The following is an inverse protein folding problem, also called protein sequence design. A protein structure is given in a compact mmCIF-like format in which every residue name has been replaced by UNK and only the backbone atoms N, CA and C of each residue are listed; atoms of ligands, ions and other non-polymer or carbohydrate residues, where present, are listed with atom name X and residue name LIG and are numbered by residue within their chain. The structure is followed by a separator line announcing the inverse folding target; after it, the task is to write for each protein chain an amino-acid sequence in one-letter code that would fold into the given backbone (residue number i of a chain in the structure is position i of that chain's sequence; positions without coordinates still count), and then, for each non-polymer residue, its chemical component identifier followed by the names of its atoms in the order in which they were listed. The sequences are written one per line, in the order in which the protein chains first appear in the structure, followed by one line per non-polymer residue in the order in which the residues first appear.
data_IF_871269175590
#
_entry.id   IF_871269175590
#
_cell.length_a   1.000
_cell.length_b   1.000
_cell.length_c   1.000
_cell.angle_alpha   90.00
_cell.angle_beta   90.00
_cell.angle_gamma   90.00
#
_symmetry.space_group_name_H-M   'P 1'
#
loop_
_entity.id
_entity.type
_entity.pdbx_description
1 polymer ?
#
# COMPACT_ATOMS: atom_id res chain seq x y z
N UNK A 1 17.06 -0.50 -1.77
CA UNK A 1 16.59 -1.41 -2.74
C UNK A 1 16.51 -1.38 -3.95
N UNK A 2 16.80 -3.16 -4.58
CA UNK A 2 17.34 -3.88 -5.50
C UNK A 2 16.28 -4.10 -7.14
N UNK A 3 16.44 -4.25 -7.65
CA UNK A 3 15.33 -4.38 -8.74
C UNK A 3 14.80 -6.42 -8.55
N UNK A 4 15.72 -7.28 -7.56
CA UNK A 4 15.29 -8.11 -7.35
C UNK A 4 14.25 -8.09 -6.04
N UNK A 5 14.58 -7.24 -5.21
CA UNK A 5 13.60 -6.33 -4.55
C UNK A 5 12.19 -5.69 -4.73
N UNK A 6 12.13 -5.44 -6.15
CA UNK A 6 11.33 -4.67 -6.91
C UNK A 6 10.56 -5.75 -7.53
N UNK A 7 11.40 -7.13 -7.81
CA UNK A 7 10.28 -8.23 -8.49
C UNK A 7 9.16 -8.70 -7.47
N UNK A 8 10.49 -9.15 -6.21
CA UNK A 8 9.87 -9.98 -5.23
C UNK A 8 8.76 -9.49 -4.47
N UNK A 9 8.43 -8.20 -4.28
CA UNK A 9 7.20 -6.90 -4.10
C UNK A 9 5.86 -7.43 -5.10
N UNK A 10 6.42 -7.40 -6.12
CA UNK A 10 5.53 -7.64 -6.73
C UNK A 10 4.69 -8.98 -7.19
N UNK A 11 5.75 -10.04 -6.95
CA UNK A 11 4.79 -11.19 -6.99
C UNK A 11 4.95 -11.86 -5.18
N UNK A 12 5.47 -11.36 -4.43
CA UNK A 12 5.52 -12.28 -3.39
C UNK A 12 4.76 -11.14 -2.04
N UNK A 13 5.01 -10.04 -2.18
CA UNK A 13 4.89 -9.01 -1.18
C UNK A 13 3.44 -9.01 -0.50
N UNK A 14 2.06 -9.44 -1.61
CA UNK A 14 0.90 -9.39 -0.65
C UNK A 14 0.81 -11.00 0.25
N UNK A 15 1.93 -12.06 -0.50
CA UNK A 15 1.51 -13.40 0.70
C UNK A 15 2.57 -13.28 1.96
N UNK A 16 3.40 -12.42 2.04
CA UNK A 16 4.39 -12.09 2.75
C UNK A 16 3.63 -10.79 3.81
N UNK A 17 3.05 -9.91 2.84
CA UNK A 17 2.27 -9.28 4.29
C UNK A 17 1.10 -9.71 5.17
N UNK A 18 0.83 -10.53 4.31
CA UNK A 18 -0.37 -11.97 4.92
C UNK A 18 0.05 -12.40 5.99
N UNK A 19 1.14 -13.17 5.95
CA UNK A 19 1.38 -14.25 6.71
C UNK A 19 2.59 -13.77 7.52
N UNK A 20 3.68 -12.88 7.23
CA UNK A 20 4.55 -12.17 7.95
C UNK A 20 4.80 -10.80 8.55
N UNK A 21 3.44 -9.87 7.88
CA UNK A 21 2.99 -8.73 7.69
C UNK A 21 4.50 -7.56 7.61
N UNK A 22 5.48 -8.32 6.49
CA UNK A 22 6.75 -7.13 6.24
C UNK A 22 6.80 -6.24 6.07
N UNK A 23 5.70 -5.43 5.55
CA UNK A 23 5.28 -4.09 5.70
C UNK A 23 4.58 -3.11 6.23
N UNK A 24 3.91 -3.91 7.21
CA UNK A 24 3.17 -3.37 8.43
C UNK A 24 3.57 -2.57 9.62
N UNK A 25 3.04 -2.46 10.10
CA UNK A 25 3.27 -2.13 12.01
C UNK A 25 2.96 -3.26 12.72
N UNK A 26 3.98 -3.52 13.12
CA UNK A 26 3.70 -4.96 14.25
C UNK A 26 3.63 -3.88 15.39
N UNK A 27 2.82 -3.53 16.35
CA UNK A 27 2.27 -3.33 17.74
C UNK A 27 2.20 -4.05 18.53
N UNK A 28 2.38 -4.19 19.44
CA UNK A 28 2.24 -5.37 20.97
C UNK A 28 3.05 -7.07 20.26
N UNK A 29 3.45 -7.13 19.30
CA UNK A 29 3.79 -8.29 18.77
C UNK A 29 4.73 -8.07 17.40
N UNK A 30 6.10 -8.83 17.29
CA UNK A 30 6.93 -8.73 16.12
C UNK A 30 6.53 -9.56 14.94
N UNK A 31 6.61 -8.25 13.68
CA UNK A 31 6.51 -8.67 12.62
C UNK A 31 7.50 -10.57 11.92
N UNK A 32 6.92 -11.09 11.26
CA UNK A 32 7.82 -12.39 10.89
C UNK A 32 6.84 -13.64 10.98
N UNK A 33 7.50 -14.36 10.45
CA UNK A 33 6.89 -16.22 10.37
C UNK A 33 6.66 -16.30 11.99
N UNK A 34 5.96 -17.54 11.48
CA UNK A 34 5.11 -18.30 13.34
C UNK A 34 4.29 -17.24 14.02
N UNK A 35 4.78 -17.11 15.39
CA UNK A 35 4.00 -16.21 16.47
C UNK A 35 4.49 -14.77 16.19
N UNK A 36 4.60 -14.49 14.76
CA UNK A 36 4.33 -13.24 14.26
C UNK A 36 3.07 -12.43 14.11
N UNK A 37 3.34 -11.07 13.64
CA UNK A 37 2.15 -10.32 12.82
C UNK A 37 1.24 -11.03 12.38
N UNK A 38 0.28 -11.28 11.80
CA UNK A 38 -0.33 -12.17 10.41
C UNK A 38 -1.97 -12.23 10.74
N UNK A 39 -2.40 -12.10 9.43
CA UNK A 39 -3.70 -11.80 8.93
C UNK A 39 -5.02 -12.87 9.63
N UNK A 40 -3.76 -14.16 9.56
CA UNK A 40 -4.79 -15.51 10.23
C UNK A 40 -4.52 -15.74 11.51
N UNK A 41 -4.35 -14.93 12.52
CA UNK A 41 -4.13 -15.06 13.91
C UNK A 41 -5.98 -14.32 14.52
N UNK A 42 -6.55 -14.83 14.90
CA UNK A 42 -7.76 -13.97 15.43
C UNK A 42 -7.35 -13.43 16.46
N UNK A 43 -5.92 -13.40 17.12
CA UNK A 43 -5.63 -12.85 18.50
C UNK A 43 -4.85 -11.74 17.77
N UNK A 44 -4.38 -11.41 16.63
CA UNK A 44 -3.36 -10.36 15.87
C UNK A 44 -3.86 -8.82 16.30
N UNK A 45 -2.82 -8.22 16.67
CA UNK A 45 -3.17 -7.16 17.03
C UNK A 45 -3.23 -6.00 15.76
N UNK A 46 -3.47 -6.79 14.77
CA UNK A 46 -3.91 -5.82 12.96
C UNK A 46 -5.85 -5.72 13.73
N UNK A 47 -6.10 -6.63 14.30
CA UNK A 47 -7.93 -6.56 14.56
C UNK A 47 -8.21 -6.21 16.00
N UNK A 48 -9.15 -5.58 16.01
CA UNK A 48 -10.20 -5.93 17.25
C UNK A 48 -10.37 -7.10 17.74
N UNK A 49 -10.62 -7.28 19.02
CA UNK A 49 -10.72 -8.50 19.68
C UNK A 49 -12.72 -9.41 19.57
N UNK A 50 -13.63 -8.10 18.44
CA UNK A 50 -14.62 -8.21 18.31
C UNK A 50 -14.89 -8.99 16.93
N UNK A 51 -13.57 -8.84 16.03
CA UNK A 51 -13.49 -9.33 14.45
C UNK A 51 -13.19 -10.65 14.71
N UNK A 52 -12.70 -11.64 15.83
CA UNK A 52 -12.18 -12.59 15.92
C UNK A 52 -12.47 -13.52 15.35
N UNK A 53 -13.89 -13.62 15.23
CA UNK A 53 -15.20 -14.51 14.71
C UNK A 53 -15.16 -14.38 13.25
N UNK A 54 -14.84 -13.47 12.61
CA UNK A 54 -14.69 -12.74 11.16
C UNK A 54 -13.54 -13.59 10.45
N UNK A 55 -12.05 -13.47 11.50
CA UNK A 55 -10.93 -13.59 10.96
C UNK A 55 -11.12 -15.41 10.88
N UNK A 56 -11.88 -15.81 11.92
CA UNK A 56 -11.69 -17.72 11.62
C UNK A 56 -13.05 -18.04 10.81
N UNK A 57 -14.09 -17.36 10.29
CA UNK A 57 -15.07 -17.81 9.08
C UNK A 57 -14.04 -17.19 7.50
N UNK A 58 -13.23 -16.36 7.60
CA UNK A 58 -12.33 -16.32 6.21
C UNK A 58 -11.11 -17.27 6.33
N UNK A 59 -10.84 -17.42 7.27
CA UNK A 59 -9.64 -18.38 7.00
C UNK A 59 -10.17 -20.20 6.96
N UNK A 60 -11.42 -20.63 7.26
CA UNK A 60 -12.88 -21.30 6.74
C UNK A 60 -12.43 -21.33 5.35
N UNK A 61 -12.90 -20.03 5.16
CA UNK A 61 -13.49 -19.84 3.56
C UNK A 61 -12.28 -19.63 2.49
N UNK A 62 -11.20 -19.76 3.10
CA UNK A 62 -9.82 -20.07 2.22
C UNK A 62 -9.32 -21.20 2.41
N UNK A 63 -9.45 -22.00 3.77
CA UNK A 63 -9.26 -23.42 3.57
C UNK A 63 -10.33 -24.32 2.38
N UNK A 64 -11.53 -24.30 2.32
CA UNK A 64 -12.42 -24.46 1.84
C UNK A 64 -12.17 -24.01 0.08
N UNK A 65 -11.68 -23.17 0.07
CA UNK A 65 -10.77 -22.49 -1.23
C UNK A 65 -9.80 -23.46 -2.03
N UNK A 66 -8.66 -23.40 -1.07
CA UNK A 66 -7.36 -24.22 -1.31
C UNK A 66 -8.23 -25.90 -1.36
N UNK A 67 -8.93 -26.34 -0.71
CA UNK A 67 -9.46 -27.56 -0.98
C UNK A 67 -9.80 -27.59 -2.38
N UNK A 68 -10.64 -26.59 -3.36
CA UNK A 68 -11.39 -26.95 -4.44
C UNK A 68 -10.57 -26.94 -5.27
N UNK A 69 -9.06 -25.98 -5.24
CA UNK A 69 -8.45 -26.00 -6.05
C UNK A 69 -7.75 -27.31 -6.28
N UNK A 70 -7.39 -27.57 -5.25
CA UNK A 70 -6.88 -29.22 -5.10
C UNK A 70 -7.59 -30.38 -6.14
N UNK A 71 -8.61 -30.42 -5.68
CA UNK A 71 -9.66 -31.02 -6.54
C UNK A 71 -9.45 -30.52 -7.73
N UNK A 72 -9.90 -29.54 -8.46
CA UNK A 72 -9.68 -29.16 -9.54
C UNK A 72 -7.82 -29.69 -10.29
N UNK A 73 -7.01 -29.33 -9.76
CA UNK A 73 -5.50 -29.86 -10.16
C UNK A 73 -6.27 -31.35 -10.02
N UNK A 74 -6.32 -32.13 -9.17
CA UNK A 74 -6.58 -33.27 -9.81
C UNK A 74 -7.46 -34.01 -10.63
N UNK A 75 -8.40 -33.14 -10.91
CA UNK A 75 -9.67 -33.67 -12.41
C UNK A 75 -9.04 -33.21 -13.23
N UNK A 76 -8.11 -31.97 -13.65
CA UNK A 76 -8.21 -31.23 -14.71
C UNK A 76 -6.47 -30.97 -15.35
N UNK A 77 -5.67 -31.66 -13.94
CA UNK A 77 -4.38 -31.32 -14.12
C UNK A 77 -4.23 -29.96 -13.71
N UNK A 78 -2.55 -30.23 -13.20
CA UNK A 78 -1.51 -29.00 -12.51
C UNK A 78 -1.22 -28.46 -13.75
N UNK A 79 -0.96 -28.91 -14.63
CA UNK A 79 -0.55 -28.20 -16.04
C UNK A 79 -1.98 -27.03 -16.68
N UNK A 80 -2.76 -27.72 -16.48
CA UNK A 80 -3.77 -26.93 -17.39
C UNK A 80 -4.04 -25.42 -15.76
N UNK A 81 -4.63 -26.25 -14.84
CA UNK A 81 -4.58 -25.13 -13.80
C UNK A 81 -3.53 -24.49 -13.68
N UNK A 82 -2.37 -24.17 -14.05
CA UNK A 82 -1.39 -23.33 -14.14
C UNK A 82 -2.45 -22.40 -14.67
N UNK A 83 -2.23 -22.70 -16.17
CA UNK A 83 -2.77 -21.81 -17.24
C UNK A 83 -3.65 -20.78 -17.18
N UNK A 84 -4.68 -21.51 -16.52
CA UNK A 84 -6.57 -21.49 -16.25
C UNK A 84 -6.33 -20.15 -15.11
N UNK A 85 -5.84 -20.63 -14.00
CA UNK A 85 -5.98 -20.08 -12.76
C UNK A 85 -4.71 -19.26 -12.01
N UNK A 86 -3.34 -20.38 -11.98
CA UNK A 86 -2.74 -19.40 -11.15
C UNK A 86 -1.91 -18.46 -11.84
N UNK A 87 -1.70 -18.59 -12.98
CA UNK A 87 -1.13 -17.43 -13.84
C UNK A 87 -1.86 -16.13 -13.88
N UNK A 88 -3.58 -16.11 -14.40
CA UNK A 88 -4.35 -15.48 -13.95
C UNK A 88 -4.12 -14.61 -12.89
N UNK A 89 -4.47 -15.65 -11.73
CA UNK A 89 -4.39 -15.01 -10.50
C UNK A 89 -3.09 -14.24 -9.92
N UNK A 90 -1.68 -14.66 -10.43
CA UNK A 90 -0.95 -13.95 -10.44
C UNK A 90 -0.69 -12.64 -10.72
N UNK A 91 -1.07 -12.65 -12.11
CA UNK A 91 -1.42 -11.47 -12.80
C UNK A 91 -2.23 -10.07 -12.13
N UNK A 92 -3.19 -10.42 -11.84
CA UNK A 92 -4.67 -9.82 -10.91
C UNK A 92 -3.67 -9.35 -9.57
N UNK A 93 -2.62 -10.16 -8.85
CA UNK A 93 -2.06 -9.96 -7.95
C UNK A 93 -1.25 -8.81 -8.03
N UNK A 94 -0.39 -9.06 -8.95
CA UNK A 94 0.60 -8.12 -9.51
C UNK A 94 0.16 -6.67 -9.82
N UNK A 95 -0.94 -6.50 -10.45
CA UNK A 95 -1.62 -5.09 -10.90
C UNK A 95 -2.23 -4.51 -9.37
N UNK A 96 -2.79 -5.60 -8.76
CA UNK A 96 -3.28 -4.96 -7.25
C UNK A 96 -1.87 -4.40 -6.70
N UNK A 97 -1.45 -5.18 -6.28
CA UNK A 97 0.01 -4.07 -5.86
C UNK A 97 0.64 -3.43 -6.65
N UNK A 98 0.97 -3.01 -7.91
CA UNK A 98 1.80 -2.27 -8.62
C UNK A 98 1.12 -1.36 -8.20
N UNK A 99 -0.40 -0.95 -8.22
CA UNK A 99 -1.58 0.09 -8.92
C UNK A 99 -1.42 0.78 -6.85
N UNK A 100 -1.94 0.26 -6.24
CA UNK A 100 -1.95 0.31 -4.66
C UNK A 100 -0.63 1.16 -4.63
N UNK A 101 0.43 0.16 -4.68
CA UNK A 101 1.82 0.66 -4.21
C UNK A 101 2.23 2.45 -5.07
N UNK A 102 1.77 2.37 -6.50
CA UNK A 102 2.09 3.24 -6.91
C UNK A 102 1.33 4.72 -6.49
N UNK A 103 -0.20 4.29 -6.04
CA UNK A 103 -1.49 5.52 -5.97
C UNK A 103 -0.84 5.47 -4.64
N UNK A 104 -0.68 5.02 -3.70
CA UNK A 104 -0.43 5.39 -2.07
C UNK A 104 1.12 5.54 -1.50
N UNK A 105 2.42 5.74 -2.53
CA UNK A 105 3.43 5.88 -1.78
C UNK A 105 3.91 6.46 -2.72
N UNK A 106 4.32 7.49 -2.06
CA UNK A 106 5.28 8.54 -3.29
C UNK A 106 5.73 9.61 -2.12
N UNK A 107 7.12 10.68 -2.29
CA UNK A 107 7.73 11.24 -1.49
C UNK A 107 6.67 12.45 -0.98
N UNK A 108 5.97 13.07 -2.01
CA UNK A 108 5.45 13.57 -2.14
C UNK A 108 3.76 13.56 -1.20
N UNK A 109 3.66 12.83 -0.65
CA UNK A 109 1.91 12.15 0.32
C UNK A 109 2.74 11.72 1.67
N UNK A 110 1.84 13.05 2.49
CA UNK A 110 1.51 12.82 3.77
C UNK A 110 1.67 11.71 4.65
N UNK A 111 2.03 11.50 5.38
CA UNK A 111 1.82 10.13 6.46
C UNK A 111 1.43 11.16 7.77
N UNK A 112 0.09 10.57 8.04
CA UNK A 112 -0.59 11.15 9.63
C UNK A 112 -0.27 10.13 10.89
N UNK A 113 0.56 11.25 11.81
CA UNK A 113 -0.49 10.60 13.08
C UNK A 113 -1.63 10.32 13.85
N UNK A 114 -2.28 9.93 14.80
CA UNK A 114 -3.41 9.57 14.90
C UNK A 114 -4.17 10.83 15.30
N UNK A 115 -3.26 11.78 15.69
CA UNK A 115 -4.05 13.31 16.49
C UNK A 115 -4.36 13.97 15.04
N UNK A 116 -3.55 13.87 14.16
CA UNK A 116 -3.44 14.94 13.20
C UNK A 116 -4.39 13.96 11.77
N UNK A 117 -5.06 13.10 12.02
CA UNK A 117 -5.74 12.25 10.66
C UNK A 117 -7.44 12.73 10.89
N UNK A 118 -7.69 12.70 10.11
CA UNK A 118 -9.04 12.53 9.77
C UNK A 118 -9.08 12.12 8.18
N UNK A 119 -10.48 11.95 8.05
CA UNK A 119 -11.19 11.15 6.62
C UNK A 119 -10.73 12.16 5.45
N UNK A 120 -10.99 13.62 5.50
CA UNK A 120 -10.33 14.45 4.57
C UNK A 120 -8.93 13.79 4.19
N UNK A 121 -7.88 14.67 5.11
CA UNK A 121 -6.58 14.30 5.29
C UNK A 121 -6.03 12.63 4.52
N UNK A 122 -6.69 11.89 5.17
CA UNK A 122 -6.50 10.46 4.85
C UNK A 122 -6.83 10.39 3.20
N UNK A 123 -7.93 10.96 2.15
CA UNK A 123 -8.50 10.20 0.97
C UNK A 123 -7.13 11.83 0.19
N UNK A 124 -6.86 12.73 0.76
CA UNK A 124 -5.70 13.44 0.10
C UNK A 124 -4.52 12.58 0.28
N UNK A 125 -4.18 11.56 0.93
CA UNK A 125 -2.76 10.83 0.75
C UNK A 125 -2.95 9.63 -0.66
N UNK A 126 -2.93 10.38 -1.41
CA UNK A 126 -3.40 9.70 -2.15
C UNK A 126 -2.40 10.23 -3.62
N UNK A 127 -1.96 9.99 -4.49
CA UNK A 127 -1.61 10.53 -5.93
C UNK A 127 -2.14 10.06 -7.45
N UNK A 128 -2.62 10.70 -8.52
CA UNK A 128 -2.82 10.08 -9.63
C UNK A 128 -1.53 9.35 -10.13
N UNK A 129 -1.65 8.41 -10.91
CA UNK A 129 -0.72 7.93 -11.95
C UNK A 129 -1.26 7.85 -13.48
N UNK A 130 -0.38 8.08 -14.53
CA UNK A 130 -0.85 7.65 -15.82
C UNK A 130 -0.34 6.25 -16.21
N UNK A 131 -1.05 5.38 -16.54
CA UNK A 131 -0.98 3.67 -17.17
C UNK A 131 -1.21 3.39 -18.38
N UNK A 132 -1.61 4.56 -19.18
CA UNK A 132 -1.79 4.65 -20.81
C UNK A 132 -2.99 3.65 -20.86
N UNK A 133 -2.80 2.80 -21.91
CA UNK A 133 -4.16 1.80 -22.27
C UNK A 133 -4.16 1.01 -21.23
N UNK A 134 -3.58 0.30 -20.18
CA UNK A 134 -3.28 -0.12 -19.11
C UNK A 134 -4.61 0.16 -17.89
N UNK A 135 -4.12 1.54 -18.05
CA UNK A 135 -4.79 2.89 -16.85
C UNK A 135 -6.36 2.69 -17.23
N UNK A 136 -6.38 3.34 -18.48
CA UNK A 136 -7.33 3.95 -19.29
C UNK A 136 -8.76 2.57 -19.79
N UNK A 137 -8.44 1.68 -20.10
CA UNK A 137 -8.92 0.77 -20.58
C UNK A 137 -8.93 -0.68 -19.83
N UNK A 138 -8.53 -1.11 -19.40
CA UNK A 138 -8.02 -2.33 -18.29
C UNK A 138 -8.99 -1.78 -17.15
N UNK A 139 -8.42 -0.55 -16.49
CA UNK A 139 -9.02 -0.30 -15.21
C UNK A 139 -10.02 0.77 -15.43
N UNK A 140 -10.10 1.25 -16.42
CA UNK A 140 -11.49 2.08 -16.73
C UNK A 140 -10.88 3.19 -16.08
N UNK A 141 -9.63 3.78 -15.94
CA UNK A 141 -9.05 5.17 -15.18
C UNK A 141 -9.05 5.17 -13.86
N UNK A 142 -9.19 4.11 -13.13
CA UNK A 142 -9.36 4.52 -11.93
C UNK A 142 -7.81 4.82 -10.99
N UNK A 143 -6.85 4.41 -12.21
CA UNK A 143 -5.28 4.88 -11.42
C UNK A 143 -5.10 6.53 -12.06
N UNK A 144 -5.70 6.98 -12.88
CA UNK A 144 -5.73 8.26 -13.03
C UNK A 144 -6.41 9.01 -12.53
N UNK A 145 -7.65 8.55 -11.58
CA UNK A 145 -8.28 9.52 -11.31
C UNK A 145 -8.68 9.03 -9.42
N UNK A 146 -7.92 8.47 -9.07
CA UNK A 146 -7.50 7.95 -8.00
C UNK A 146 -8.10 8.61 -6.25
N UNK A 147 -7.37 9.84 -6.71
CA UNK A 147 -7.57 11.15 -5.53
C UNK A 147 -8.69 11.19 -5.60
N UNK A 148 -9.22 10.98 -6.69
CA UNK A 148 -11.09 11.34 -6.61
C UNK A 148 -11.74 10.18 -5.80
N UNK A 149 -11.46 8.86 -6.74
CA UNK A 149 -12.09 8.01 -5.79
C UNK A 149 -12.22 7.59 -4.25
N UNK A 150 -11.08 8.50 -3.74
CA UNK A 150 -10.75 7.97 -2.16
C UNK A 150 -11.76 8.97 -1.54
N UNK A 151 -11.87 9.97 -2.19
CA UNK A 151 -13.27 11.03 -1.74
C UNK A 151 -14.52 10.16 -1.95
N UNK A 152 -14.79 9.91 -3.67
CA UNK A 152 -15.97 9.74 -3.50
C UNK A 152 -15.82 8.35 -4.38
N UNK A 153 -15.58 7.24 -3.38
CA UNK A 153 -15.18 6.04 -4.09
C UNK A 153 -16.43 5.41 -4.65
N UNK A 154 -17.75 5.18 -4.39
CA UNK A 154 -18.83 5.14 -5.59
C UNK A 154 -19.00 6.09 -6.83
N UNK A 155 -18.34 7.06 -7.30
CA UNK A 155 -18.09 7.45 -8.52
C UNK A 155 -18.11 6.45 -9.57
N UNK A 156 -19.05 6.85 -10.79
CA UNK A 156 -18.94 6.00 -12.03
C UNK A 156 -17.75 6.20 -12.71
N UNK A 157 -16.97 5.53 -13.15
CA UNK A 157 -15.83 5.83 -13.85
C UNK A 157 -16.29 6.73 -15.29
N UNK A 158 -16.96 6.74 -15.50
CA UNK A 158 -17.55 7.71 -16.92
C UNK A 158 -17.78 9.22 -16.32
N UNK A 159 -17.65 9.14 -14.90
CA UNK A 159 -17.52 10.84 -14.67
C UNK A 159 -16.52 10.84 -13.95
N UNK A 160 -15.45 10.09 -13.51
CA UNK A 160 -14.27 10.44 -13.01
C UNK A 160 -13.39 11.13 -13.08
N UNK A 161 -13.30 11.48 -14.18
CA UNK A 161 -12.20 12.72 -15.22
C UNK A 161 -13.06 14.11 -14.76
N UNK A 162 -14.19 14.17 -15.09
CA UNK A 162 -15.17 15.26 -15.18
C UNK A 162 -14.91 15.74 -13.26
N UNK A 163 -15.39 14.48 -12.38
CA UNK A 163 -15.36 15.00 -11.24
C UNK A 163 -13.78 15.34 -10.66
N UNK A 164 -12.23 14.88 -11.60
CA UNK A 164 -11.53 14.89 -11.10
C UNK A 164 -10.84 16.64 -11.43
N UNK A 165 -11.22 16.81 -12.29
CA UNK A 165 -11.27 17.90 -12.61
C UNK A 165 -11.53 19.14 -11.92
N UNK A 166 -13.30 18.81 -11.01
CA UNK A 166 -13.90 19.31 -10.11
C UNK A 166 -12.86 19.73 -9.33
N UNK A 167 -12.45 18.30 -8.64
CA UNK A 167 -11.87 17.78 -7.08
C UNK A 167 -10.56 18.89 -7.19
N UNK A 168 -9.62 19.14 -8.09
CA UNK A 168 -8.64 19.77 -8.22
C UNK A 168 -8.34 21.31 -7.94
N UNK A 169 -9.90 21.97 -8.56
CA UNK A 169 -9.86 23.38 -8.10
C UNK A 169 -10.60 23.74 -6.41
N UNK A 170 -10.66 22.50 -6.25
CA UNK A 170 -10.92 22.57 -4.52
C UNK A 170 -9.41 22.51 -3.64
N UNK A 171 -8.76 21.39 -3.79
CA UNK A 171 -7.79 20.66 -3.81
C UNK A 171 -6.44 21.80 -3.96
N UNK A 172 -6.84 22.55 -5.32
CA UNK A 172 -5.34 23.60 -5.44
C UNK A 172 -4.32 22.55 -5.19
N UNK A 173 -2.94 22.73 -4.70
CA UNK A 173 -1.90 22.87 -4.60
C UNK A 173 -1.54 21.22 -3.87
N UNK A 174 -2.87 21.04 -3.17
CA UNK A 174 -2.56 19.55 -2.30
C UNK A 174 -3.18 18.36 -3.05
N UNK A 175 -3.70 18.77 -4.23
CA UNK A 175 -3.93 17.68 -5.26
C UNK A 175 -2.84 17.07 -5.96
N UNK A 176 -2.45 15.78 -5.57
CA UNK A 176 -1.36 15.20 -6.33
C UNK A 176 -0.99 14.30 -7.34
N UNK A 177 -0.55 14.03 -8.68
CA UNK A 177 -0.46 13.60 -9.36
C UNK A 177 1.12 13.48 -9.88
N UNK A 178 1.32 11.96 -10.55
CA UNK A 178 2.58 12.21 -10.97
C UNK A 178 2.55 11.30 -12.76
N UNK A 179 1.94 12.55 -13.99
CA UNK A 179 1.94 11.69 -15.29
C UNK A 179 3.25 11.71 -15.97
N UNK A 180 4.43 11.90 -15.35
CA UNK A 180 5.76 12.33 -16.12
C UNK A 180 6.35 10.64 -16.85
N UNK A 181 6.78 11.14 -18.35
CA UNK A 181 6.85 9.87 -18.81
C UNK A 181 5.92 9.26 -19.28
N UNK A 182 4.40 9.63 -19.52
CA UNK A 182 3.41 9.11 -20.19
C UNK A 182 2.78 7.90 -19.85
N UNK A 183 2.01 7.22 -20.90
CA UNK A 183 1.78 5.52 -20.57
C UNK A 183 2.86 4.77 -20.25
N UNK A 184 4.69 5.11 -19.85
CA UNK A 184 4.95 3.65 -19.65
C UNK A 184 5.83 5.07 -18.33
N UNK A 185 5.52 5.50 -18.37
CA UNK A 185 6.03 6.78 -17.00
C UNK A 185 5.70 5.36 -15.44
N UNK A 186 4.38 4.69 -15.46
CA UNK A 186 4.56 4.15 -14.28
C UNK A 186 5.48 3.01 -13.78
N UNK A 187 6.28 2.55 -14.71
CA UNK A 187 7.92 1.66 -14.69
C UNK A 187 8.45 2.16 -14.26
N UNK A 188 9.39 3.82 -14.43
CA UNK A 188 10.14 4.44 -13.58
C UNK A 188 9.54 4.78 -12.82
N UNK A 189 8.17 5.08 -12.52
CA UNK A 189 7.76 5.26 -10.96
C UNK A 189 7.70 3.92 -10.23
N UNK A 190 7.51 2.95 -10.02
CA UNK A 190 7.86 1.69 -9.70
C UNK A 190 8.91 1.52 -9.11
N UNK A 191 10.08 1.67 -9.88
CA UNK A 191 11.23 2.10 -9.49
C UNK A 191 12.13 3.48 -8.62
N UNK A 192 11.34 4.42 -9.00
CA UNK A 192 11.78 5.32 -8.23
C UNK A 192 11.15 5.72 -7.21
N UNK A 193 10.02 4.99 -6.96
CA UNK A 193 9.20 5.05 -5.81
C UNK A 193 9.90 3.96 -4.55
N UNK A 194 10.18 3.08 -4.83
CA UNK A 194 10.69 2.11 -4.31
C UNK A 194 11.78 2.40 -3.58
N UNK A 195 12.95 3.34 -4.27
CA UNK A 195 14.10 4.34 -3.65
C UNK A 195 13.90 5.16 -3.06
N UNK A 196 12.94 6.17 -2.80
CA UNK A 196 12.78 7.29 -2.66
C UNK A 196 11.82 6.74 -1.34
N UNK A 197 11.10 6.12 -1.40
CA UNK A 197 9.84 5.82 0.25
C UNK A 197 10.13 4.77 0.89
N UNK A 198 11.08 4.77 1.18
CA UNK A 198 12.03 3.52 2.18
C UNK A 198 11.16 3.54 4.04
N UNK A 199 11.01 4.55 4.43
CA UNK A 199 10.77 4.69 5.89
C UNK A 199 9.91 6.41 6.02
N UNK A 200 9.62 6.95 6.67
CA UNK A 200 9.04 8.28 7.15
C UNK A 200 9.26 8.79 8.49
N UNK A 201 9.69 10.24 8.44
CA UNK A 201 9.94 10.77 9.59
C UNK A 201 9.12 11.91 9.73
N UNK A 202 9.17 12.84 10.89
CA UNK A 202 8.82 13.73 11.08
C UNK A 202 9.58 14.96 10.10
N UNK A 203 8.84 15.68 9.89
CA UNK A 203 9.59 17.09 9.20
C UNK A 203 10.62 18.30 10.35
N UNK A 204 11.84 18.37 9.82
CA UNK A 204 12.53 19.07 10.59
C UNK A 204 11.97 20.43 11.08
N UNK A 205 12.25 21.29 12.02
CA UNK A 205 11.63 22.31 12.71
C UNK A 205 10.08 22.54 12.40
N UNK A 206 9.43 21.28 12.01
CA UNK A 206 7.57 21.29 12.07
C UNK A 206 7.08 22.06 13.49
N UNK A 207 6.19 22.64 13.39
CA UNK A 207 5.68 23.65 14.81
C UNK A 207 4.14 22.95 14.40
N UNK A 208 3.26 22.94 15.62
CA UNK A 208 1.56 23.09 15.80
C UNK A 208 1.89 22.36 15.01
N UNK A 209 0.44 21.59 14.14
CA UNK A 209 -0.44 20.87 13.36
C UNK A 209 1.11 19.80 12.75
N UNK A 210 2.12 20.31 12.08
CA UNK A 210 3.41 20.17 11.14
C UNK A 210 3.67 18.90 11.86
N UNK A 211 3.94 18.94 13.14
CA UNK A 211 4.61 17.36 14.13
C UNK A 211 3.76 16.60 14.43
N UNK A 212 2.62 16.49 13.83
CA UNK A 212 2.07 14.79 13.52
C UNK A 212 2.11 14.50 12.31
N UNK A 213 2.62 15.10 11.42
CA UNK A 213 3.06 15.18 9.26
C UNK A 213 4.64 14.47 9.66
N UNK A 214 4.11 13.23 8.58
CA UNK A 214 5.94 12.80 8.47
C UNK A 214 5.62 12.56 6.72
N UNK A 215 6.76 12.18 6.43
CA UNK A 215 7.35 12.09 5.00
C UNK A 215 8.40 10.87 4.79
N UNK A 216 8.27 10.84 3.49
CA UNK A 216 9.18 9.66 3.43
C UNK A 216 10.71 9.83 3.44
N UNK A 217 11.59 8.99 3.41
CA UNK A 217 13.11 9.22 3.71
C UNK A 217 13.69 7.59 2.67
N UNK A 218 15.10 7.84 2.81
CA UNK A 218 16.01 6.75 2.61
C UNK A 218 17.14 6.74 2.22
N UNK A 219 18.03 5.93 2.14
CA UNK A 219 19.25 5.40 2.66
C UNK A 219 20.04 5.71 0.98
N UNK A 220 19.33 6.33 0.08
CA UNK A 220 20.29 6.66 -1.35
C UNK A 220 20.52 8.41 -1.74
N UNK A 221 19.92 9.10 -0.67
CA UNK A 221 20.24 10.18 -0.59
C UNK A 221 19.08 11.65 -1.66
N UNK A 222 18.18 10.70 -1.71
CA UNK A 222 17.34 11.11 -2.85
C UNK A 222 16.16 12.39 -1.96
N UNK A 223 15.89 13.19 -1.78
CA UNK A 223 15.22 14.38 -1.91
C UNK A 223 15.67 15.25 -0.10
N UNK A 224 14.63 14.86 0.81
CA UNK A 224 15.12 15.48 1.96
C UNK A 224 15.82 14.51 2.79
N UNK A 225 17.04 14.48 3.32
CA UNK A 225 17.76 14.49 4.23
C UNK A 225 17.43 13.60 5.04
N UNK A 226 17.52 12.25 5.53
CA UNK A 226 17.15 11.94 6.89
C UNK A 226 17.65 12.98 8.07
N UNK A 227 17.08 12.69 9.51
CA UNK A 227 17.14 13.33 10.99
C UNK A 227 18.49 12.46 11.38
N UNK A 228 19.39 13.39 11.56
CA UNK A 228 20.33 13.14 12.35
C UNK A 228 20.20 12.53 13.81
N UNK A 229 19.99 11.21 13.73
CA UNK A 229 19.65 10.42 15.25
C UNK A 229 20.35 11.12 16.03
N UNK A 230 20.57 11.41 17.11
CA UNK A 230 21.20 12.33 18.03
C UNK A 230 21.80 11.21 18.98
N UNK A 231 22.68 10.88 19.44
CA UNK A 231 23.53 9.82 19.94
C UNK A 231 22.68 9.46 21.51
N UNK A 232 21.60 9.94 21.76
CA UNK A 232 20.86 10.00 23.22
C UNK A 232 19.98 8.86 22.79
N UNK A 233 19.65 8.54 21.79
CA UNK A 233 18.41 7.18 22.01
C UNK A 233 18.75 5.87 21.65
N UNK A 234 19.94 5.53 22.03
CA UNK A 234 20.38 4.54 21.30
C UNK A 234 20.33 3.78 22.96
N UNK A 235 19.97 4.32 23.97
CA UNK A 235 19.99 3.63 25.28
C UNK A 235 18.31 4.13 26.23
N UNK A 236 17.02 3.49 25.32
CA UNK A 236 16.16 4.13 26.14
C UNK A 236 14.81 3.20 25.81
N UNK A 237 14.72 2.32 25.69
CA UNK A 237 13.30 1.64 25.49
C UNK A 237 13.52 0.63 26.87
N UNK A 238 13.04 1.37 28.20
CA UNK A 238 12.37 1.68 29.11
C UNK A 238 10.81 2.84 29.24
N UNK A 239 10.04 2.32 29.76
CA UNK A 239 8.56 3.25 29.80
C UNK A 239 7.79 4.01 29.15
N UNK A 240 6.79 3.47 28.24
CA UNK A 240 5.87 4.00 28.09
C UNK A 240 4.80 2.94 28.90
N UNK A 241 4.61 2.84 30.26
CA UNK A 241 3.45 2.78 31.01
C UNK A 241 2.00 3.76 30.97
N UNK A 242 1.20 3.71 30.12
CA UNK A 242 -0.03 4.20 30.95
C UNK A 242 -1.47 4.01 29.78
#
# INVERSE_FOLDING_TARGET
MTLLHSIAQQLLGWPLYLFANVTGRGIGKKNGFGNGVNHFDPSSPLFESKDAGLIILSDIGIGIMAMILAILCRVYGISNMTIWYFIPYLWVNHWLVAITFLQHTDPSLPHYAGASWNYVRGAAATIDREFGFIGRTLFHGIIETHVLHHYVSTIPFYHADEATEAIKKVMGKHYRSNVDGGSIGFLKSLWTTARWCQWVEPSDGAIGEGKGVYFFRNHNGLGQKPLKMSARETFGSKEIDS
#
